data_IF_624972273366
#
_entry.id   IF_624972273366
#
_cell.length_a   1.000
_cell.length_b   1.000
_cell.length_c   1.000
_cell.angle_alpha   90.00
_cell.angle_beta   90.00
_cell.angle_gamma   90.00
#
_symmetry.space_group_name_H-M   'P 1'
#
loop_
_entity.id
_entity.type
_entity.pdbx_description
1 polymer ?
#
# COMPACT_ATOMS: atom_id res chain seq x y z
N UNK A 1 5.48 -11.95 -11.68
CA UNK A 1 6.36 -11.30 -10.57
C UNK A 1 6.89 -10.40 -10.61
N UNK A 2 7.99 -10.55 -12.11
CA UNK A 2 8.50 -8.79 -12.44
C UNK A 2 8.18 -7.75 -12.31
N UNK A 3 7.17 -7.12 -12.45
CA UNK A 3 6.56 -5.83 -12.15
C UNK A 3 6.41 -5.59 -10.60
N UNK A 4 5.38 -6.61 -9.61
CA UNK A 4 5.66 -6.30 -8.46
C UNK A 4 6.76 -6.12 -7.97
N UNK A 5 7.63 -6.85 -8.13
CA UNK A 5 9.50 -6.76 -7.46
C UNK A 5 9.61 -5.42 -6.96
N UNK A 6 9.07 -4.28 -7.93
CA UNK A 6 9.51 -2.91 -7.74
C UNK A 6 8.34 -1.92 -6.47
N UNK A 7 7.60 -2.50 -6.03
CA UNK A 7 6.81 -2.46 -4.93
C UNK A 7 7.17 -3.25 -3.81
N UNK A 8 7.83 -4.29 -3.76
CA UNK A 8 8.59 -5.22 -3.03
C UNK A 8 9.34 -4.63 -1.96
N UNK A 9 10.41 -4.48 -3.25
CA UNK A 9 11.71 -3.58 -2.71
C UNK A 9 11.46 -2.42 -2.40
N UNK A 10 10.39 -1.52 -2.72
CA UNK A 10 10.48 -0.53 -2.23
C UNK A 10 9.91 -0.25 -0.65
N UNK A 11 9.16 -1.52 -0.34
CA UNK A 11 8.46 -2.24 0.99
C UNK A 11 9.43 -2.40 1.60
N UNK A 12 10.48 -3.49 0.91
CA UNK A 12 11.96 -3.58 1.61
C UNK A 12 12.60 -2.76 1.88
N UNK A 13 13.07 -1.63 1.10
CA UNK A 13 14.12 -0.44 1.86
C UNK A 13 13.32 0.53 2.84
N UNK A 14 12.03 0.92 2.52
CA UNK A 14 11.05 1.63 3.37
C UNK A 14 11.47 0.47 4.91
N UNK A 15 11.09 -1.01 5.30
CA UNK A 15 11.79 -1.42 6.22
C UNK A 15 12.66 -1.52 6.94
N UNK A 16 13.56 -1.08 6.09
CA UNK A 16 15.43 -1.48 6.64
C UNK A 16 15.53 0.27 7.04
N UNK A 17 15.00 1.08 6.40
CA UNK A 17 14.95 2.51 7.12
C UNK A 17 14.28 2.48 8.26
N UNK A 18 12.88 2.55 8.09
CA UNK A 18 11.99 2.73 8.77
C UNK A 18 12.13 1.98 10.21
N UNK A 19 12.45 1.00 10.38
CA UNK A 19 13.07 -0.04 11.47
C UNK A 19 13.73 1.23 12.77
N UNK A 20 15.22 1.39 12.19
CA UNK A 20 15.96 1.89 13.29
C UNK A 20 15.64 3.36 13.72
N UNK A 21 14.71 4.47 12.48
CA UNK A 21 14.26 5.51 13.36
C UNK A 21 13.27 5.42 13.94
N UNK A 22 12.19 4.46 13.98
CA UNK A 22 10.98 3.66 14.78
C UNK A 22 11.86 3.47 15.81
N UNK A 23 13.10 2.49 16.01
CA UNK A 23 13.80 2.09 17.57
C UNK A 23 14.46 3.83 18.29
N UNK A 24 15.06 4.61 17.40
CA UNK A 24 15.31 5.92 17.94
C UNK A 24 14.32 7.00 18.34
N UNK A 25 13.06 6.71 17.51
CA UNK A 25 11.78 7.75 17.84
C UNK A 25 11.40 7.22 19.19
N UNK A 26 11.16 5.90 19.55
CA UNK A 26 10.87 5.18 20.74
C UNK A 26 10.94 5.70 21.99
N UNK A 27 12.43 6.19 22.07
CA UNK A 27 12.93 7.18 23.19
C UNK A 27 12.62 8.15 23.39
N UNK A 28 11.91 9.72 22.08
CA UNK A 28 11.74 10.91 22.47
C UNK A 28 10.53 10.82 23.14
N UNK A 29 10.06 11.85 22.82
CA UNK A 29 8.49 12.52 23.43
C UNK A 29 7.77 12.24 22.52
N UNK A 30 6.29 11.58 22.80
CA UNK A 30 4.83 11.08 21.97
C UNK A 30 5.48 10.46 20.37
N UNK A 31 6.29 9.15 20.81
CA UNK A 31 6.21 8.36 19.92
C UNK A 31 5.19 7.81 19.05
N UNK A 32 4.05 7.78 19.81
CA UNK A 32 2.59 7.56 18.68
C UNK A 32 1.81 8.09 17.89
N UNK A 33 2.62 9.95 18.08
CA UNK A 33 1.57 10.40 17.03
C UNK A 33 3.22 10.34 15.71
N UNK A 34 4.36 10.21 15.91
CA UNK A 34 5.16 10.20 14.87
C UNK A 34 4.86 8.72 14.57
N UNK A 35 4.21 7.86 15.35
CA UNK A 35 4.04 6.60 14.19
C UNK A 35 2.85 6.72 13.25
N UNK A 36 2.12 7.38 13.99
CA UNK A 36 0.81 7.47 13.33
C UNK A 36 0.82 8.55 11.63
N UNK A 37 1.98 9.23 11.79
CA UNK A 37 2.57 10.05 10.66
C UNK A 37 2.96 9.18 9.83
N UNK A 38 4.26 8.69 10.23
CA UNK A 38 4.42 7.79 9.19
C UNK A 38 3.83 6.89 8.52
N UNK A 39 3.07 6.31 9.35
CA UNK A 39 1.98 5.25 8.73
C UNK A 39 1.26 6.30 7.51
N UNK A 40 0.60 7.03 7.71
CA UNK A 40 0.06 7.97 6.94
C UNK A 40 1.13 8.44 5.65
N UNK A 41 1.92 8.73 5.51
CA UNK A 41 2.15 9.32 4.67
C UNK A 41 2.85 7.69 3.51
N UNK A 42 3.07 6.79 4.50
CA UNK A 42 3.69 5.80 4.15
C UNK A 42 2.64 5.20 2.98
N UNK A 43 1.11 5.34 3.83
CA UNK A 43 0.19 4.66 3.03
C UNK A 43 -0.38 5.51 1.54
N UNK A 44 0.11 6.58 2.12
CA UNK A 44 -0.46 7.77 0.77
C UNK A 44 1.01 6.94 -0.16
N UNK A 45 1.96 7.00 -0.24
CA UNK A 45 2.92 6.94 -1.03
C UNK A 45 2.61 5.23 -1.67
N UNK A 46 2.79 4.54 -0.84
CA UNK A 46 2.10 2.97 -1.51
C UNK A 46 0.55 3.89 -2.45
N UNK A 47 -0.46 4.14 -2.06
CA UNK A 47 -1.54 4.08 -2.52
C UNK A 47 -1.14 5.12 -4.63
N UNK A 48 -0.42 5.51 -4.36
CA UNK A 48 0.60 6.31 -5.18
C UNK A 48 1.54 5.70 -6.27
N UNK A 49 1.95 4.82 -6.01
CA UNK A 49 3.01 3.70 -6.65
C UNK A 49 2.24 2.89 -6.74
N UNK A 50 1.26 2.49 -6.21
CA UNK A 50 -0.12 1.03 -6.98
C UNK A 50 -0.72 1.90 -7.75
N UNK A 51 -1.32 3.36 -8.22
CA UNK A 51 -1.60 3.71 -9.08
C UNK A 51 -0.52 3.80 -10.23
N UNK A 52 0.52 4.40 -10.11
CA UNK A 52 1.37 4.64 -11.23
C UNK A 52 1.96 2.98 -11.46
N UNK A 53 1.73 2.09 -10.75
CA UNK A 53 1.78 0.30 -11.60
C UNK A 53 0.81 -0.06 -11.97
N UNK A 54 -0.69 0.27 -11.92
CA UNK A 54 -1.81 -0.32 -12.11
C UNK A 54 -2.37 0.26 -13.37
N UNK A 55 -2.04 1.97 -13.40
CA UNK A 55 -2.66 2.42 -14.41
C UNK A 55 -2.07 2.36 -15.84
N UNK A 56 -0.35 2.24 -15.56
CA UNK A 56 0.41 2.42 -16.64
C UNK A 56 1.02 0.83 -16.63
N UNK A 57 0.24 -0.45 -16.66
CA UNK A 57 0.61 -1.65 -17.33
C UNK A 57 0.87 -1.63 -19.19
N UNK A 58 0.15 -0.75 -19.30
CA UNK A 58 0.51 -1.26 -20.95
C UNK A 58 1.61 -0.43 -21.44
N UNK A 59 2.42 0.22 -20.48
CA UNK A 59 3.94 0.50 -20.43
C UNK A 59 4.77 -0.39 -20.47
N UNK A 60 4.21 -0.64 -18.77
CA UNK A 60 5.29 -2.10 -18.06
C UNK A 60 5.33 -3.35 -18.79
N UNK A 61 4.09 -3.73 -19.73
CA UNK A 61 4.13 -4.62 -20.06
C UNK A 61 5.74 -5.14 -21.22
N UNK A 62 6.12 -4.16 -21.81
CA UNK A 62 7.61 -3.79 -22.83
C UNK A 62 8.74 -4.18 -21.94
N UNK A 63 8.39 -4.28 -20.74
CA UNK A 63 9.51 -4.25 -19.65
C UNK A 63 10.09 -5.90 -19.71
N UNK A 64 8.69 -6.71 -19.82
CA UNK A 64 8.52 -8.02 -19.74
C UNK A 64 8.23 -8.74 -21.09
N UNK A 65 8.88 -10.25 -21.23
CA UNK A 65 8.87 -10.97 -22.02
C UNK A 65 7.01 -11.61 -22.52
N UNK A 66 7.26 -11.71 -23.45
CA UNK A 66 5.34 -12.30 -24.11
C UNK A 66 5.26 -12.69 -22.84
N UNK A 67 5.68 -13.59 -23.26
CA UNK A 67 5.56 -15.01 -22.37
C UNK A 67 4.70 -15.03 -20.94
N UNK A 68 5.31 -14.02 -20.57
CA UNK A 68 4.82 -13.06 -18.86
C UNK A 68 3.40 -12.64 -18.76
N UNK A 69 2.59 -12.22 -20.31
CA UNK A 69 1.92 -11.54 -20.34
C UNK A 69 0.15 -12.05 -19.73
N UNK A 70 0.24 -12.89 -19.87
CA UNK A 70 -0.54 -13.34 -19.08
C UNK A 70 -0.36 -13.10 -17.78
N UNK A 71 0.44 -13.22 -17.11
CA UNK A 71 0.31 -12.97 -15.72
C UNK A 71 -0.18 -11.05 -14.95
N UNK A 72 -0.20 -10.50 -16.24
CA UNK A 72 -0.31 -8.95 -16.05
C UNK A 72 -1.50 -9.42 -15.53
N UNK A 73 -2.48 -9.53 -15.69
CA UNK A 73 -4.02 -9.80 -14.85
C UNK A 73 -3.84 -10.05 -13.34
N UNK A 74 -2.82 -10.92 -13.02
CA UNK A 74 -2.70 -10.78 -11.58
C UNK A 74 -1.95 -9.65 -10.74
N UNK A 75 -0.82 -8.98 -11.78
CA UNK A 75 -0.29 -7.49 -11.01
C UNK A 75 -1.07 -6.67 -10.17
N UNK A 76 -2.38 -6.33 -10.39
CA UNK A 76 -3.19 -5.66 -9.47
C UNK A 76 -3.74 -5.98 -8.06
N UNK A 77 -3.75 -6.99 -7.82
CA UNK A 77 -3.83 -8.04 -7.00
C UNK A 77 -2.61 -8.28 -5.99
N UNK A 78 -1.62 -8.77 -6.98
CA UNK A 78 -0.24 -8.89 -5.77
C UNK A 78 -0.22 -7.48 -5.56
N UNK A 79 -0.28 -6.34 -6.35
CA UNK A 79 -0.13 -4.90 -5.67
C UNK A 79 -0.64 -4.77 -4.79
N UNK A 80 -1.97 -4.87 -4.71
CA UNK A 80 -2.73 -4.23 -3.34
C UNK A 80 -2.40 -5.27 -2.43
N UNK A 81 -1.89 -6.79 -2.38
CA UNK A 81 -1.68 -7.46 -1.51
C UNK A 81 -0.31 -7.13 -1.17
N UNK A 82 0.93 -6.92 -1.51
CA UNK A 82 1.96 -6.06 -1.18
C UNK A 82 1.81 -4.45 -0.46
N UNK A 83 0.44 -3.73 -0.88
CA UNK A 83 0.19 -2.58 -0.11
C UNK A 83 0.02 -3.03 1.49
N UNK A 84 -0.85 -4.07 1.54
CA UNK A 84 -1.35 -4.75 2.62
C UNK A 84 0.24 -4.97 3.60
N UNK A 85 0.87 -6.08 3.20
CA UNK A 85 2.51 -6.26 3.47
C UNK A 85 2.73 -5.25 4.27
N UNK A 86 3.06 -3.94 3.24
CA UNK A 86 3.59 -2.67 3.66
C UNK A 86 3.03 -2.03 4.95
N UNK A 87 1.60 -2.12 5.19
CA UNK A 87 0.95 -1.85 6.19
C UNK A 87 1.31 -2.34 7.33
N UNK A 88 1.20 -4.07 7.18
CA UNK A 88 1.54 -4.26 8.12
C UNK A 88 2.43 -4.36 8.78
N UNK A 89 3.49 -4.31 8.06
CA UNK A 89 5.08 -3.84 8.75
C UNK A 89 5.59 -2.94 9.64
N UNK A 90 4.67 -1.79 8.77
CA UNK A 90 4.51 -0.70 9.77
C UNK A 90 3.86 -1.01 11.49
N UNK A 91 2.56 -1.73 11.12
CA UNK A 91 2.40 -2.01 12.89
C UNK A 91 3.18 -2.70 13.06
N UNK A 92 3.88 -3.63 12.55
CA UNK A 92 4.38 -4.94 13.16
C UNK A 92 5.44 -4.37 14.27
N UNK A 93 5.47 -2.91 14.37
CA UNK A 93 6.67 -2.44 14.90
C UNK A 93 6.20 -2.52 16.95
N UNK A 94 5.00 -2.52 16.75
CA UNK A 94 4.56 -2.28 18.20
C UNK A 94 4.90 -3.64 19.03
N UNK A 95 5.28 -4.50 18.21
CA UNK A 95 5.01 -6.00 19.35
C UNK A 95 7.07 -5.91 19.08
N UNK A 96 7.32 -5.44 18.05
CA UNK A 96 8.73 -5.45 18.29
C UNK A 96 9.14 -4.68 19.55
N UNK A 97 8.88 -3.70 19.67
CA UNK A 97 9.33 -2.14 20.84
C UNK A 97 8.53 -2.63 21.84
N UNK A 98 7.44 -3.94 21.66
CA UNK A 98 7.16 -4.40 23.36
C UNK A 98 7.37 -5.31 23.90
N UNK A 99 8.75 -5.66 22.90
CA UNK A 99 9.32 -7.36 23.26
C UNK A 99 8.37 -8.29 23.57
N UNK A 100 7.46 -8.33 22.66
CA UNK A 100 5.89 -9.36 22.69
C UNK A 100 6.56 -10.27 21.13
N UNK A 101 7.74 -10.83 20.93
CA UNK A 101 7.99 -11.24 19.90
C UNK A 101 7.02 -12.38 19.78
N UNK A 102 6.36 -13.36 20.57
CA UNK A 102 5.31 -14.07 20.49
C UNK A 102 4.04 -13.86 19.47
N UNK A 103 4.30 -12.94 19.49
CA UNK A 103 2.62 -11.99 18.65
C UNK A 103 2.82 -12.32 17.56
N UNK A 104 4.05 -11.67 16.72
CA UNK A 104 4.61 -11.94 15.67
C UNK A 104 4.55 -13.37 15.23
N UNK A 105 4.75 -14.32 15.30
CA UNK A 105 4.90 -15.47 15.39
C UNK A 105 3.33 -16.21 15.22
N UNK A 106 2.35 -15.66 16.31
CA UNK A 106 0.94 -15.86 16.28
C UNK A 106 0.43 -15.34 14.71
N UNK A 107 0.33 -13.51 14.41
CA UNK A 107 0.34 -13.45 13.73
C UNK A 107 0.33 -14.42 12.03
N UNK A 108 1.81 -14.62 12.15
CA UNK A 108 2.30 -15.16 10.92
C UNK A 108 2.13 -16.65 10.94
N UNK A 109 1.48 -17.65 11.78
CA UNK A 109 0.46 -18.63 11.55
C UNK A 109 -0.16 -18.66 11.12
N UNK A 110 -0.85 -17.48 12.11
CA UNK A 110 -2.64 -17.74 10.69
C UNK A 110 -2.17 -17.24 9.57
N UNK A 111 -1.25 -16.48 8.99
CA UNK A 111 -1.25 -16.26 7.59
C UNK A 111 -0.78 -17.24 6.82
N UNK A 112 0.09 -18.02 7.20
CA UNK A 112 0.29 -19.41 6.83
C UNK A 112 -0.81 -20.65 6.54
N UNK A 113 -1.37 -20.78 7.83
CA UNK A 113 -2.62 -21.31 7.84
C UNK A 113 -3.72 -20.99 6.80
N UNK A 114 -4.44 -19.32 6.76
CA UNK A 114 -4.95 -18.87 5.51
C UNK A 114 -4.32 -19.19 4.25
N UNK A 115 -3.28 -19.28 4.19
CA UNK A 115 -2.44 -19.57 2.67
C UNK A 115 -2.44 -20.64 2.08
N UNK A 116 -1.90 -21.87 3.19
CA UNK A 116 -2.16 -23.07 3.05
C UNK A 116 -3.98 -23.71 2.71
N UNK A 117 -4.94 -22.85 3.24
CA UNK A 117 -6.24 -23.62 3.18
C UNK A 117 -6.46 -23.16 2.02
N UNK A 118 -6.04 -21.75 1.60
CA UNK A 118 -6.58 -21.24 0.12
C UNK A 118 -6.19 -21.96 -1.13
N UNK A 119 -4.65 -21.90 -1.02
CA UNK A 119 -4.23 -22.74 -2.33
C UNK A 119 -4.64 -24.27 -2.30
N UNK A 120 -4.46 -25.01 -0.91
CA UNK A 120 -5.11 -26.12 -1.46
C UNK A 120 -6.54 -26.50 -1.96
N UNK A 121 -7.19 -25.27 -1.57
CA UNK A 121 -8.98 -25.33 -2.27
C UNK A 121 -9.28 -25.03 -3.44
N UNK A 122 -8.15 -23.50 -3.73
CA UNK A 122 -8.28 -22.77 -4.86
C UNK A 122 -7.57 -23.08 -6.38
N UNK A 123 -6.22 -23.86 -5.56
CA UNK A 123 -5.46 -24.11 -6.72
C UNK A 123 -6.01 -25.14 -7.85
N UNK A 124 -6.56 -26.40 -7.44
CA UNK A 124 -7.29 -27.41 -8.56
C UNK A 124 -7.75 -26.21 -9.66
N UNK A 125 -8.81 -25.26 -9.43
CA UNK A 125 -9.87 -24.55 -10.08
C UNK A 125 -9.49 -23.14 -10.54
N UNK A 126 -8.24 -22.83 -9.80
CA UNK A 126 -8.29 -20.85 -10.43
C UNK A 126 -6.68 -21.29 -10.63
N UNK A 127 -5.74 -22.04 -10.96
CA UNK A 127 -4.45 -22.33 -10.94
C UNK A 127 -3.37 -21.33 -10.67
N UNK A 128 -2.31 -20.50 -11.37
CA UNK A 128 -1.56 -19.14 -10.25
C UNK A 128 -2.51 -17.96 -10.27
N UNK A 129 -3.71 -17.88 -10.26
CA UNK A 129 -5.00 -16.70 -10.05
C UNK A 129 -5.52 -16.80 -8.25
N UNK A 130 -5.35 -18.18 -8.18
CA UNK A 130 -5.62 -18.57 -6.71
C UNK A 130 -4.52 -18.27 -5.70
N UNK A 131 -3.07 -18.42 -6.04
CA UNK A 131 -2.14 -17.58 -5.37
C UNK A 131 -2.02 -16.38 -5.39
N UNK A 132 -2.81 -15.34 -6.01
CA UNK A 132 -2.76 -14.05 -5.93
C UNK A 132 -3.56 -13.79 -5.00
N UNK A 133 -4.68 -14.55 -5.29
CA UNK A 133 -6.02 -14.10 -4.00
C UNK A 133 -5.24 -14.56 -2.83
N UNK A 134 -4.66 -15.80 -2.12
CA UNK A 134 -4.03 -16.52 -0.94
C UNK A 134 -3.24 -15.52 -0.79
N UNK A 135 -2.47 -14.94 -1.66
CA UNK A 135 -1.53 -13.79 -0.96
C UNK A 135 -2.38 -12.44 -0.16
N UNK A 136 -3.32 -11.97 -1.30
CA UNK A 136 -3.92 -11.17 -1.00
C UNK A 136 -4.63 -10.97 0.73
N UNK A 137 -5.78 -12.45 0.69
CA UNK A 137 -5.90 -12.41 1.89
C UNK A 137 -4.92 -12.47 2.86
N UNK A 138 -4.30 -13.63 2.82
CA UNK A 138 -2.74 -13.79 3.85
C UNK A 138 -2.51 -12.51 4.48
N UNK A 139 -1.97 -11.61 3.46
CA UNK A 139 -1.65 -10.14 3.82
C UNK A 139 -2.48 -9.25 4.80
N UNK A 140 -3.70 -9.31 3.94
CA UNK A 140 -5.05 -8.32 4.55
C UNK A 140 -5.54 -9.31 5.68
N UNK A 141 -5.35 -10.38 6.06
CA UNK A 141 -5.79 -10.73 7.49
C UNK A 141 -4.51 -10.45 8.56
N UNK A 142 -3.20 -10.45 8.35
CA UNK A 142 -2.73 -10.63 9.10
C UNK A 142 -2.43 -8.70 9.62
N UNK A 143 -2.70 -8.11 8.41
CA UNK A 143 -2.80 -6.12 8.90
C UNK A 143 -3.69 -6.17 9.48
N UNK A 144 -5.04 -6.78 9.37
CA UNK A 144 -6.49 -6.72 10.61
C UNK A 144 -6.07 -7.09 11.84
N UNK A 145 -5.54 -8.52 12.11
CA UNK A 145 -5.28 -9.21 13.25
C UNK A 145 -4.35 -8.25 14.14
N UNK A 146 -2.53 -7.60 13.06
CA UNK A 146 -2.21 -6.39 13.89
C UNK A 146 -2.60 -5.39 14.57
N UNK A 147 -3.40 -4.55 13.60
CA UNK A 147 -4.27 -3.51 13.61
C UNK A 147 -5.25 -3.56 14.97
N UNK A 148 -5.73 -4.63 15.21
CA UNK A 148 -6.61 -4.78 16.30
C UNK A 148 -6.17 -5.24 17.69
N UNK A 149 -5.43 -6.21 17.45
CA UNK A 149 -4.22 -6.20 18.60
C UNK A 149 -3.17 -5.03 19.14
N UNK A 150 -2.67 -4.51 18.14
CA UNK A 150 -1.91 -3.64 18.19
C UNK A 150 -2.51 -2.34 18.76
N UNK A 151 -3.72 -2.11 18.63
CA UNK A 151 -4.55 -1.21 18.63
C UNK A 151 -4.90 -1.50 20.27
N UNK A 152 -5.16 -2.27 20.82
CA UNK A 152 -5.20 -2.74 22.32
C UNK A 152 -4.00 -2.76 23.10
N UNK A 153 -2.92 -3.05 22.76
CA UNK A 153 -1.45 -3.39 23.62
C UNK A 153 -0.73 -1.81 23.56
N UNK A 154 -0.82 -1.74 22.27
CA UNK A 154 0.28 -0.33 22.17
C UNK A 154 -0.67 0.80 21.64
N UNK A 155 -1.27 1.53 21.90
CA UNK A 155 -2.72 2.68 21.64
C UNK A 155 -1.83 3.79 20.36
N UNK A 156 -1.96 3.47 18.96
CA UNK A 156 -1.47 4.34 18.46
C UNK A 156 -2.78 5.23 18.01
N UNK A 157 -2.44 6.52 17.64
CA UNK A 157 -3.84 7.44 16.80
C UNK A 157 -3.73 7.45 15.82
N UNK A 158 -3.84 6.47 15.19
CA UNK A 158 -3.86 6.31 13.67
C UNK A 158 -5.19 6.82 13.31
N UNK A 159 -5.24 7.68 11.91
CA UNK A 159 -6.30 7.76 11.07
C UNK A 159 -6.69 7.43 10.23
N UNK A 160 -7.15 5.70 10.86
CA UNK A 160 -7.54 4.95 10.12
C UNK A 160 -8.92 4.54 9.16
N UNK A 161 -9.76 6.08 9.45
CA UNK A 161 -10.84 6.08 8.18
C UNK A 161 -9.76 6.99 7.18
N UNK A 162 -9.53 7.73 6.94
CA UNK A 162 -8.75 8.28 5.88
C UNK A 162 -7.80 7.40 5.66
N UNK A 163 -6.97 6.43 5.96
CA UNK A 163 -6.11 5.56 5.43
C UNK A 163 -7.00 4.64 4.36
N UNK A 164 -8.17 3.93 5.16
CA UNK A 164 -9.17 3.23 4.21
C UNK A 164 -9.41 4.29 3.58
N UNK A 165 -9.76 5.42 3.46
CA UNK A 165 -10.60 6.07 2.27
C UNK A 165 -9.59 6.00 1.10
N UNK A 166 -7.76 6.46 1.20
CA UNK A 166 -7.31 6.83 0.68
C UNK A 166 -6.92 5.27 -0.03
N UNK A 167 -6.63 4.06 0.22
CA UNK A 167 -6.88 2.76 -0.48
C UNK A 167 -8.04 2.52 -1.01
N UNK A 168 -8.96 2.92 -0.22
CA UNK A 168 -10.47 2.79 -0.91
C UNK A 168 -10.84 3.04 -2.56
N UNK A 169 -10.10 4.77 -2.52
CA UNK A 169 -10.15 5.99 -3.67
C UNK A 169 -8.99 5.20 -4.50
N UNK A 170 -7.81 5.11 -4.44
CA UNK A 170 -7.01 3.98 -5.52
C UNK A 170 -7.50 2.79 -6.02
N UNK A 171 -8.48 2.37 -5.33
CA UNK A 171 -8.63 1.13 -6.05
C UNK A 171 -9.85 1.34 -6.97
N UNK A 172 -10.58 1.93 -6.17
CA UNK A 172 -11.82 2.59 -7.20
C UNK A 172 -11.61 3.70 -8.67
N UNK A 173 -10.23 4.81 -8.34
CA UNK A 173 -9.69 5.23 -9.77
C UNK A 173 -9.06 4.09 -10.90
N UNK A 174 -8.66 3.08 -10.29
CA UNK A 174 -7.98 1.57 -10.62
C UNK A 174 -9.36 1.34 -11.50
N UNK A 175 -10.61 0.77 -10.96
CA UNK A 175 -11.50 0.11 -11.48
C UNK A 175 -11.89 0.90 -12.71
N UNK A 176 -12.20 2.21 -12.33
CA UNK A 176 -12.57 3.44 -13.25
C UNK A 176 -11.81 3.17 -14.46
N UNK A 177 -10.63 2.85 -14.40
CA UNK A 177 -9.43 3.11 -15.37
C UNK A 177 -9.81 1.63 -16.14
N UNK A 178 -10.18 0.75 -15.42
CA UNK A 178 -10.09 -0.21 -16.07
C UNK A 178 -11.55 -0.62 -16.74
N UNK A 179 -13.03 -0.05 -16.34
CA UNK A 179 -14.10 -0.34 -17.24
C UNK A 179 -13.66 1.10 -18.27
N UNK A 180 -13.29 2.31 -18.07
CA UNK A 180 -12.79 2.94 -19.22
C UNK A 180 -12.27 2.25 -20.03
N UNK A 181 -10.81 1.56 -20.22
CA UNK A 181 -10.33 0.81 -21.50
C UNK A 181 -10.91 -0.20 -21.84
N UNK A 182 -12.06 -0.91 -21.25
CA UNK A 182 -13.24 -1.33 -22.54
C UNK A 182 -13.77 -1.08 -23.33
N UNK A 183 -13.64 0.36 -23.40
CA UNK A 183 -14.37 1.24 -24.71
C UNK A 183 -13.34 1.24 -26.10
N UNK A 184 -12.11 0.78 -25.45
CA UNK A 184 -11.07 0.95 -26.65
C UNK A 184 -10.84 1.75 -27.35
N UNK A 185 -10.91 3.23 -26.77
CA UNK A 185 -10.87 4.57 -27.67
C UNK A 185 -9.45 5.27 -28.06
N UNK A 186 -8.64 3.85 -28.07
CA UNK A 186 -7.10 4.09 -28.22
C UNK A 186 -6.26 4.11 -27.17
N UNK A 187 -4.86 3.82 -27.69
CA UNK A 187 -3.69 3.45 -26.84
C UNK A 187 -3.43 4.99 -26.28
N UNK A 188 -3.61 6.19 -26.92
CA UNK A 188 -3.42 7.59 -26.26
C UNK A 188 -4.09 8.12 -25.70
N UNK A 189 -5.16 7.74 -26.07
CA UNK A 189 -6.84 8.32 -25.12
C UNK A 189 -6.45 7.95 -23.94
N UNK A 190 -6.41 6.26 -23.29
CA UNK A 190 -6.13 5.57 -22.34
C UNK A 190 -4.79 6.59 -21.12
N UNK A 191 -3.80 6.41 -22.00
CA UNK A 191 -2.63 6.99 -21.61
C UNK A 191 -3.08 8.61 -20.58
N UNK A 192 -3.49 9.19 -21.36
CA UNK A 192 -4.17 10.48 -21.08
C UNK A 192 -5.51 10.41 -19.84
N UNK A 193 -5.99 9.58 -20.17
CA UNK A 193 -6.73 9.40 -18.74
C UNK A 193 -6.36 8.57 -17.88
N UNK A 194 -5.21 7.71 -17.91
CA UNK A 194 -4.20 7.44 -16.95
C UNK A 194 -3.81 8.25 -15.94
N UNK A 195 -3.24 9.46 -16.80
CA UNK A 195 -2.63 10.56 -16.39
C UNK A 195 -3.58 11.62 -15.31
N UNK A 196 -4.66 11.70 -15.56
CA UNK A 196 -6.19 12.61 -15.38
C UNK A 196 -6.23 11.79 -14.24
N UNK A 197 -6.13 10.72 -14.16
CA UNK A 197 -6.86 9.98 -12.62
C UNK A 197 -5.25 9.97 -11.43
N UNK A 198 -4.48 9.61 -12.27
CA UNK A 198 -3.07 9.96 -11.35
C UNK A 198 -3.08 11.39 -10.23
N UNK A 199 -3.29 11.98 -11.66
CA UNK A 199 -3.23 13.25 -11.08
C UNK A 199 -3.87 14.07 -10.25
N UNK A 200 -5.70 13.57 -10.30
CA UNK A 200 -5.98 13.51 -9.82
C UNK A 200 -6.39 13.38 -7.75
N UNK A 201 -5.87 11.96 -8.06
CA UNK A 201 -5.29 11.49 -6.84
C UNK A 201 -4.29 12.57 -6.00
N UNK A 202 -3.51 12.92 -6.80
CA UNK A 202 -2.26 13.73 -6.35
C UNK A 202 -3.11 15.19 -5.81
N UNK A 203 -4.21 15.74 -6.45
CA UNK A 203 -4.48 16.81 -6.03
C UNK A 203 -5.59 16.42 -4.84
N UNK A 204 -6.25 15.73 -4.78
CA UNK A 204 -7.27 15.43 -3.81
C UNK A 204 -6.29 14.82 -2.45
N UNK A 205 -5.13 14.00 -2.50
CA UNK A 205 -4.06 14.29 -1.37
C UNK A 205 -3.68 15.61 -1.13
N UNK A 206 -3.17 16.10 -1.98
CA UNK A 206 -2.75 17.54 -1.51
C UNK A 206 -3.74 18.72 -1.00
N UNK A 207 -5.16 18.48 -1.53
CA UNK A 207 -5.83 19.37 -0.98
C UNK A 207 -6.57 18.69 0.65
N UNK A 208 -6.68 17.08 0.64
CA UNK A 208 -7.07 16.73 2.02
C UNK A 208 -5.91 17.08 3.21
N UNK A 209 -4.84 16.91 2.47
CA UNK A 209 -3.46 17.13 3.87
C UNK A 209 -2.72 18.72 3.55
N UNK A 210 -3.70 19.84 3.08
CA UNK A 210 -3.26 20.78 2.93
C UNK A 210 -2.88 21.54 3.97
N UNK A 211 -3.32 20.92 5.34
CA UNK A 211 -3.14 21.86 6.54
C UNK A 211 -1.69 21.21 6.81
N UNK A 212 -1.18 19.84 6.66
CA UNK A 212 -0.41 18.93 7.25
C UNK A 212 1.12 19.14 6.17
N UNK A 213 0.84 19.18 5.37
CA UNK A 213 2.12 20.24 3.72
C UNK A 213 2.07 21.80 4.12
N UNK A 214 1.37 22.61 4.56
CA UNK A 214 1.97 23.97 4.99
C UNK A 214 2.44 23.84 6.20
N UNK A 215 2.73 21.97 6.86
CA UNK A 215 3.48 22.35 8.43
C UNK A 215 5.03 21.60 7.72
N UNK A 216 5.43 20.87 6.45
CA UNK A 216 6.57 20.71 6.14
C UNK A 216 7.42 22.07 5.63
N UNK A 217 8.95 22.04 5.86
CA UNK A 217 9.77 23.33 5.72
C UNK A 217 9.76 23.95 4.33
N UNK A 218 9.63 22.46 3.60
CA UNK A 218 9.86 22.59 2.02
C UNK A 218 8.61 22.84 0.87
N UNK A 219 7.94 22.11 1.82
CA UNK A 219 6.17 22.18 1.01
C UNK A 219 5.45 23.49 1.51
N UNK A 220 5.75 24.07 2.61
CA UNK A 220 5.04 25.21 3.07
C UNK A 220 5.30 26.61 1.94
N UNK A 221 6.26 26.76 1.50
CA UNK A 221 6.87 27.68 0.50
C UNK A 221 5.63 28.14 -0.87
N UNK A 222 5.44 26.85 -1.12
CA UNK A 222 4.37 26.93 -2.45
C UNK A 222 2.79 27.21 -1.48
N UNK A 223 2.40 27.39 -0.37
CA UNK A 223 1.26 27.61 -0.22
C UNK A 223 0.99 28.47 1.10
N UNK A 224 2.10 28.90 1.20
CA UNK A 224 2.40 30.33 2.15
C UNK A 224 1.94 31.67 0.87
N UNK A 225 0.51 32.26 1.02
CA UNK A 225 0.88 33.12 0.55
C UNK A 225 1.47 34.72 0.97
N UNK A 226 2.50 35.01 0.17
CA UNK A 226 2.96 36.36 0.00
C UNK A 226 2.13 37.28 0.65
N UNK A 227 2.16 37.19 1.84
CA UNK A 227 2.00 38.51 2.79
C UNK A 227 2.74 39.85 2.28
N UNK A 228 2.59 40.91 1.59
CA UNK A 228 2.62 42.13 1.21
C UNK A 228 2.14 43.02 2.06
#
# INVERSE_FOLDING_TARGET
YKLSILISLFIQAFRMGAEPFFFKQAQGQQPQKVYARVMKFFVIVICFMFLVVALFLDIWKYFIDQHYWSGLKVVPILLLANMFLGIYYNLSIWYKLSNRTMAGAWITLIGAFITLAINYTFIPSFSYVACAWATFLCYGSMMVVSYIWGQKNYRVPYAWKKLVAYIIISVALYGVHELFNRFDLGIWTNRVFALILLSLFGLLILNVEKKEFQRLPYVGRFFTPKTT
#
